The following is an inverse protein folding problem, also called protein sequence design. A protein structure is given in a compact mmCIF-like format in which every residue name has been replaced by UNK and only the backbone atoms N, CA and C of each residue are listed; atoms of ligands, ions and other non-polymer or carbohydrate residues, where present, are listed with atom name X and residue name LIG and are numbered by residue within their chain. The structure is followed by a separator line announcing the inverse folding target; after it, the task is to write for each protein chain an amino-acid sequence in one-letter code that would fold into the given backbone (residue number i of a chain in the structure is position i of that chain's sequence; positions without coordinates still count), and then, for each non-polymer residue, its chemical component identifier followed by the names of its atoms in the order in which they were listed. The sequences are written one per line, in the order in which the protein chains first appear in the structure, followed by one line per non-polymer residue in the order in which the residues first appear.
data_IF_982645166335
#
_entry.id   IF_982645166335
#
_cell.length_a   1.000
_cell.length_b   1.000
_cell.length_c   1.000
_cell.angle_alpha   90.00
_cell.angle_beta   90.00
_cell.angle_gamma   90.00
#
_symmetry.space_group_name_H-M   'P 1'
#
loop_
_entity.id
_entity.type
_entity.pdbx_description
1 polymer ?
#
# COMPACT_ATOMS: atom_id res chain seq x y z
N UNK A 1 -12.69 -7.63 -15.54
CA UNK A 1 -12.85 -7.14 -14.42
C UNK A 1 -11.08 -6.64 -14.24
N UNK A 2 -11.40 -5.52 -14.01
CA UNK A 2 -9.69 -4.84 -14.70
C UNK A 2 -10.20 -3.30 -13.56
N UNK A 3 -11.12 -3.13 -12.92
CA UNK A 3 -11.52 -1.71 -12.61
C UNK A 3 -11.11 -1.52 -11.17
N UNK A 4 -10.80 -2.27 -10.26
CA UNK A 4 -9.94 -1.85 -9.31
C UNK A 4 -8.78 -2.10 -8.39
N UNK A 5 -7.80 -2.47 -9.92
CA UNK A 5 -6.14 -2.47 -9.40
C UNK A 5 -5.30 -1.05 -9.34
N UNK A 6 -5.14 -0.77 -7.76
CA UNK A 6 -4.00 0.14 -7.60
C UNK A 6 -2.63 -0.28 -8.42
N UNK A 7 -2.54 0.37 -9.08
CA UNK A 7 -0.84 0.50 -9.76
C UNK A 7 0.52 0.67 -8.61
N UNK A 8 1.32 0.32 -8.74
CA UNK A 8 2.47 0.48 -8.27
C UNK A 8 2.85 1.94 -8.76
N UNK A 9 3.46 3.28 -7.94
CA UNK A 9 4.27 4.06 -8.78
C UNK A 9 5.63 3.55 -8.98
N UNK A 10 5.50 3.62 -10.30
CA UNK A 10 7.13 3.67 -10.94
C UNK A 10 7.75 5.14 -10.48
N UNK A 11 9.11 4.83 -9.37
CA UNK A 11 9.75 5.78 -9.35
C UNK A 11 11.14 5.38 -9.65
N UNK A 12 11.36 6.19 -10.75
CA UNK A 12 12.67 6.09 -11.55
C UNK A 12 13.56 6.41 -10.55
N UNK A 13 14.80 5.16 -10.71
CA UNK A 13 15.92 5.88 -10.13
C UNK A 13 16.86 7.18 -9.94
N UNK A 14 16.60 7.87 -8.45
CA UNK A 14 16.99 9.01 -8.84
C UNK A 14 16.29 10.23 -8.39
N UNK A 15 15.14 9.53 -8.65
CA UNK A 15 13.44 10.69 -7.49
C UNK A 15 13.09 10.07 -6.45
N UNK A 16 13.11 10.84 -5.80
CA UNK A 16 12.11 11.07 -4.67
C UNK A 16 11.02 11.40 -4.62
N UNK A 17 10.41 10.06 -4.66
CA UNK A 17 9.09 9.51 -4.46
C UNK A 17 8.52 10.75 -3.19
N UNK A 18 7.12 10.94 -3.14
CA UNK A 18 6.89 12.38 -2.16
C UNK A 18 5.22 11.49 -1.55
N UNK A 19 5.27 11.68 -0.84
CA UNK A 19 4.12 11.28 0.35
C UNK A 19 4.10 9.92 0.79
N UNK A 20 2.77 8.91 0.52
CA UNK A 20 2.96 7.84 1.19
C UNK A 20 4.05 6.97 0.20
N UNK A 21 4.24 7.04 -1.08
CA UNK A 21 4.83 6.35 -2.35
C UNK A 21 6.33 6.49 -1.59
N UNK A 22 7.07 7.29 -0.76
CA UNK A 22 8.33 7.33 0.01
C UNK A 22 8.83 6.44 0.36
N UNK A 23 7.89 5.86 1.54
CA UNK A 23 7.77 4.84 1.90
C UNK A 23 7.91 3.24 1.35
N UNK A 24 7.38 3.56 0.14
CA UNK A 24 7.71 1.76 -1.01
C UNK A 24 8.77 1.32 -0.65
N UNK A 25 9.89 1.65 -1.10
CA UNK A 25 11.15 1.35 -1.07
C UNK A 25 11.93 0.26 0.16
N UNK A 26 11.18 1.33 1.36
CA UNK A 26 11.45 0.98 2.71
C UNK A 26 10.83 -0.27 3.25
N UNK A 27 9.51 -0.19 2.49
CA UNK A 27 8.87 -1.46 2.75
C UNK A 27 9.74 -2.75 1.97
N UNK A 28 9.48 -2.73 0.33
CA UNK A 28 10.06 -3.77 0.14
C UNK A 28 11.10 -4.53 0.22
N UNK A 29 12.34 -3.45 1.03
CA UNK A 29 13.10 -3.74 1.58
C UNK A 29 13.23 -4.57 2.99
N UNK A 30 12.29 -4.17 3.59
CA UNK A 30 11.89 -4.86 5.04
C UNK A 30 11.28 -5.99 5.25
N UNK A 31 10.37 -6.04 4.12
CA UNK A 31 8.83 -7.32 3.98
C UNK A 31 9.31 -8.34 3.10
N UNK A 32 10.25 -7.61 2.29
CA UNK A 32 10.93 -8.34 1.29
C UNK A 32 9.97 -9.05 0.18
N UNK A 33 8.61 -8.42 -0.33
CA UNK A 33 7.47 -8.31 -1.09
C UNK A 33 7.69 -6.99 -1.85
N UNK A 34 7.16 -7.18 -2.95
CA UNK A 34 6.82 -5.96 -4.03
C UNK A 34 5.78 -5.47 -3.28
N UNK A 35 6.09 -3.50 -3.84
CA UNK A 35 4.96 -2.73 -3.37
C UNK A 35 3.63 -3.65 -3.92
N UNK A 36 3.79 -3.90 -5.27
CA UNK A 36 2.43 -4.39 -6.14
C UNK A 36 1.66 -5.22 -5.41
N UNK A 37 1.99 -6.14 -4.72
CA UNK A 37 1.70 -7.03 -3.68
C UNK A 37 0.98 -6.82 -2.50
N UNK A 38 1.28 -5.43 -2.15
CA UNK A 38 0.96 -5.37 -0.64
C UNK A 38 -0.35 -4.15 -1.60
N UNK A 39 -0.20 -3.46 -2.41
CA UNK A 39 -1.40 -2.67 -3.14
C UNK A 39 -2.47 -3.57 -3.64
N UNK A 40 -2.31 -4.95 -4.13
CA UNK A 40 -3.63 -5.25 -4.24
C UNK A 40 -4.13 -6.07 -3.33
N UNK A 41 -3.61 -6.90 -2.72
CA UNK A 41 -4.21 -7.69 -1.28
C UNK A 41 -5.01 -6.17 -0.78
N UNK A 42 -4.38 -5.00 -0.30
CA UNK A 42 -5.30 -3.85 -0.07
C UNK A 42 -6.42 -3.17 -0.72
N UNK A 43 -6.74 -3.28 -2.33
CA UNK A 43 -6.87 -2.81 -3.03
C UNK A 43 -8.43 -3.75 -2.53
N UNK A 44 -8.33 -5.18 -2.67
CA UNK A 44 -9.65 -5.95 -2.19
C UNK A 44 -9.47 -5.93 -1.07
N UNK A 45 -9.76 -5.84 -0.04
CA UNK A 45 -10.16 -5.39 1.50
C UNK A 45 -10.60 -4.07 1.45
N UNK A 46 -10.82 -3.06 0.64
CA UNK A 46 -10.77 -1.57 1.34
C UNK A 46 -12.05 -1.60 0.20
N UNK A 47 -12.54 -2.47 -0.50
CA UNK A 47 -13.78 -2.81 -1.64
C UNK A 47 -14.85 -2.80 -0.33
N UNK A 48 -14.59 -3.59 0.87
CA UNK A 48 -15.03 -4.23 1.93
C UNK A 48 -15.72 -3.57 3.68
N UNK A 49 -13.94 -2.99 3.62
CA UNK A 49 -13.39 -2.80 4.61
C UNK A 49 -13.05 -1.53 4.68
N UNK A 50 -13.04 -0.11 5.89
CA UNK A 50 -12.85 0.85 6.21
C UNK A 50 -11.38 0.91 6.82
N UNK A 51 -10.37 2.01 6.25
CA UNK A 51 -9.07 2.34 6.24
C UNK A 51 -8.19 1.58 7.40
N UNK A 52 -9.05 1.96 8.69
CA UNK A 52 -7.81 1.61 9.75
C UNK A 52 -8.44 0.06 10.32
N UNK A 53 -9.06 -0.86 9.47
CA UNK A 53 -9.48 -1.99 9.54
C UNK A 53 -8.19 -2.70 8.93
N UNK A 54 -8.19 -2.04 7.04
CA UNK A 54 -7.16 -2.60 6.82
C UNK A 54 -5.78 -2.57 7.35
N UNK A 55 -5.94 -1.67 7.81
CA UNK A 55 -4.44 -1.27 8.66
C UNK A 55 -4.19 -2.02 9.73
N UNK A 56 -5.25 -2.38 10.61
CA UNK A 56 -4.93 -3.24 12.03
C UNK A 56 -4.62 -4.63 11.23
N UNK A 57 -4.98 -5.20 10.22
CA UNK A 57 -5.31 -6.31 9.35
C UNK A 57 -3.22 -6.46 8.92
N UNK A 58 -3.12 -5.33 8.46
CA UNK A 58 -1.49 -5.57 7.80
C UNK A 58 -0.55 -5.55 9.14
N UNK A 59 -0.78 -5.39 10.13
CA UNK A 59 -0.61 -4.85 11.33
C UNK A 59 -0.03 -6.81 12.11
N UNK A 60 -1.87 -7.08 12.20
CA UNK A 60 -1.91 -8.31 12.33
C UNK A 60 -1.42 -9.90 11.80
N UNK A 61 -1.96 -9.58 10.55
CA UNK A 61 -1.29 -10.68 9.79
C UNK A 61 -0.37 -10.99 9.05
N UNK A 62 0.49 -9.85 8.75
CA UNK A 62 1.21 -9.02 8.13
C UNK A 62 2.51 -8.83 8.81
N UNK A 63 2.54 -8.11 10.40
CA UNK A 63 3.35 -7.65 10.78
C UNK A 63 3.87 -6.36 10.22
N UNK A 64 2.94 -5.61 9.66
CA UNK A 64 2.98 -4.23 9.39
C UNK A 64 3.83 -3.36 10.39
N UNK A 65 4.74 -2.74 10.50
CA UNK A 65 4.73 -1.03 11.32
C UNK A 65 3.83 -0.51 10.96
N UNK A 66 2.96 0.46 11.77
CA UNK A 66 2.04 1.35 11.87
C UNK A 66 2.24 2.50 10.75
N UNK A 67 2.73 3.01 10.37
CA UNK A 67 3.52 3.87 9.57
C UNK A 67 3.93 3.25 8.13
N UNK A 68 3.92 2.07 7.89
CA UNK A 68 3.95 1.14 6.55
C UNK A 68 2.89 1.07 6.33
N UNK A 69 2.11 0.15 7.23
CA UNK A 69 0.69 -0.27 6.78
C UNK A 69 0.03 0.88 7.15
N UNK A 70 -0.24 1.89 6.99
CA UNK A 70 -1.03 3.75 6.93
C UNK A 70 -0.29 3.89 5.54
N UNK A 71 0.79 3.90 5.35
CA UNK A 71 1.69 4.22 4.24
C UNK A 71 0.82 3.62 2.66
N UNK A 72 0.56 2.13 2.78
CA UNK A 72 -0.09 1.05 1.85
C UNK A 72 -1.80 1.73 1.53
N UNK A 73 -1.88 1.64 2.59
CA UNK A 73 -3.38 1.81 2.70
C UNK A 73 -3.89 3.39 2.47
N UNK A 74 -3.25 4.34 2.72
CA UNK A 74 -3.64 5.54 2.11
C UNK A 74 -3.49 5.95 0.75
N UNK A 75 -2.22 5.32 0.28
CA UNK A 75 -2.06 5.43 -0.51
C UNK A 75 -2.95 4.46 -1.78
N UNK A 76 -3.20 3.80 -1.53
CA UNK A 76 -4.36 2.68 -2.17
C UNK A 76 -5.60 3.24 -2.29
N UNK A 77 -6.25 4.02 -1.23
CA UNK A 77 -7.65 4.43 -0.89
C UNK A 77 -7.76 5.88 -1.88
N UNK A 78 -6.59 6.42 -2.24
CA UNK A 78 -6.65 7.87 -2.84
C UNK A 78 -6.51 7.50 -4.08
N UNK A 79 -6.30 6.34 -4.61
CA UNK A 79 -6.15 6.28 -6.21
C UNK A 79 -7.60 5.41 -5.98
N UNK A 80 -8.29 4.67 -5.19
CA UNK A 80 -9.43 4.34 -5.41
C UNK A 80 -10.60 5.64 -5.43
N UNK A 81 -10.27 6.64 -4.38
CA UNK A 81 -11.18 7.73 -4.57
C UNK A 81 -11.38 8.27 -5.88
N UNK A 82 -10.48 7.72 -6.79
CA UNK A 82 -10.38 8.75 -8.59
C UNK A 82 -11.38 8.64 -9.04
#
# INVERSE_FOLDING_TARGET
MAEHRVPAPVIPEGEKAKGPASYFPSIEKTYGRPIQEWLDLVADRLDSEPHMAVVAWLKDEHGLGHGHANAIVAYAKAILAK
#
